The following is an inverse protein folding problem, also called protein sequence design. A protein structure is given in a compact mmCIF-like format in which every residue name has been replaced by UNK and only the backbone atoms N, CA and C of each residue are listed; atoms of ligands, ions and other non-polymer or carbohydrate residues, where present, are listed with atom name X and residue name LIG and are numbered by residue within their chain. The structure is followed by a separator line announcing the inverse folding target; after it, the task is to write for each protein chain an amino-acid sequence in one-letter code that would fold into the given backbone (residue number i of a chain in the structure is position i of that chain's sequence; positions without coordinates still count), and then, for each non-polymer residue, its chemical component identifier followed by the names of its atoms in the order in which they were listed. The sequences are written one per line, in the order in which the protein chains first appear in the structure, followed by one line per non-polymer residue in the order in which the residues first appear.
data_IF_612546392401
#
_entry.id   IF_612546392401
#
_cell.length_a   1.000
_cell.length_b   1.000
_cell.length_c   1.000
_cell.angle_alpha   90.00
_cell.angle_beta   90.00
_cell.angle_gamma   90.00
#
_symmetry.space_group_name_H-M   'P 1'
#
loop_
_entity.id
_entity.type
_entity.pdbx_description
1 polymer ?
#
# COMPACT_ATOMS: atom_id res chain seq x y z
N UNK A 1 13.15 -31.95 24.81
CA UNK A 1 13.93 -31.40 24.05
C UNK A 1 15.20 -31.55 24.60
N UNK A 2 15.98 -31.71 24.78
CA UNK A 2 17.29 -31.63 25.79
C UNK A 2 18.78 -31.88 24.13
N UNK A 3 18.15 -32.58 23.42
CA UNK A 3 19.77 -32.72 22.26
C UNK A 3 20.05 -31.71 21.92
N UNK A 4 19.65 -30.28 21.30
CA UNK A 4 20.17 -29.25 20.32
C UNK A 4 20.85 -28.41 21.50
N UNK A 5 20.83 -28.88 23.01
CA UNK A 5 22.27 -27.99 23.25
C UNK A 5 23.28 -28.81 23.47
N UNK A 6 23.89 -29.82 23.15
CA UNK A 6 24.99 -30.63 22.87
C UNK A 6 25.42 -29.89 22.03
N UNK A 7 25.05 -29.86 20.72
CA UNK A 7 25.58 -29.61 19.91
C UNK A 7 26.18 -27.95 19.04
N UNK A 8 26.11 -27.41 19.74
CA UNK A 8 26.47 -25.95 20.32
C UNK A 8 27.75 -25.90 21.20
N UNK A 9 28.31 -27.03 22.12
CA UNK A 9 29.41 -26.71 23.07
C UNK A 9 30.67 -27.65 22.91
N UNK A 10 30.81 -28.26 21.92
CA UNK A 10 31.97 -29.28 21.63
C UNK A 10 32.79 -29.15 20.42
N UNK A 11 33.78 -27.37 20.18
CA UNK A 11 34.65 -27.21 19.62
C UNK A 11 35.78 -26.00 20.16
N UNK A 12 36.58 -26.45 21.04
CA UNK A 12 37.84 -25.51 21.86
C UNK A 12 38.53 -24.57 20.82
N UNK A 13 38.02 -23.47 20.88
CA UNK A 13 39.49 -23.02 19.52
C UNK A 13 38.87 -21.44 19.50
N UNK A 14 38.88 -20.55 20.21
CA UNK A 14 39.14 -18.95 19.82
C UNK A 14 37.95 -18.06 19.84
N UNK A 15 37.34 -17.68 20.54
CA UNK A 15 36.65 -16.85 21.30
C UNK A 15 36.53 -15.40 19.88
N UNK A 16 37.61 -15.41 19.41
CA UNK A 16 37.78 -14.10 18.94
C UNK A 16 37.57 -13.71 17.69
N UNK A 17 36.76 -15.03 17.15
CA UNK A 17 36.56 -15.02 15.95
C UNK A 17 34.49 -15.25 14.98
N UNK A 18 33.81 -15.20 16.52
CA UNK A 18 32.78 -14.90 16.05
C UNK A 18 31.98 -13.74 15.55
N UNK A 19 31.53 -13.75 14.47
CA UNK A 19 30.63 -12.81 14.22
C UNK A 19 29.97 -12.49 14.98
N UNK A 20 29.77 -10.67 14.55
CA UNK A 20 28.83 -10.24 15.67
C UNK A 20 27.61 -11.01 15.29
N UNK A 21 27.20 -11.08 14.31
CA UNK A 21 26.25 -11.69 13.89
C UNK A 21 25.31 -13.05 14.68
N UNK A 22 26.30 -13.80 14.83
CA UNK A 22 26.41 -14.85 15.52
C UNK A 22 26.26 -14.72 17.14
N UNK A 23 26.76 -14.02 17.82
CA UNK A 23 26.97 -13.12 18.78
C UNK A 23 25.61 -12.90 19.22
N UNK A 24 24.87 -11.61 18.38
CA UNK A 24 23.37 -11.33 18.28
C UNK A 24 22.75 -12.05 18.73
N UNK A 25 22.63 -13.09 17.58
CA UNK A 25 21.28 -14.29 17.53
C UNK A 25 21.85 -14.82 18.77
N UNK A 26 22.61 -15.45 19.61
CA UNK A 26 22.97 -16.47 20.88
C UNK A 26 22.44 -15.29 21.98
N UNK A 27 22.19 -13.73 21.59
CA UNK A 27 21.76 -12.68 23.01
C UNK A 27 20.44 -12.78 22.66
N UNK A 28 20.02 -13.03 21.52
CA UNK A 28 18.27 -12.71 21.18
C UNK A 28 17.83 -13.93 21.75
N UNK A 29 18.06 -14.96 21.45
CA UNK A 29 17.53 -16.65 21.80
C UNK A 29 17.61 -16.47 23.07
N UNK A 30 18.80 -16.06 24.03
CA UNK A 30 19.11 -16.24 25.74
C UNK A 30 17.55 -15.09 25.74
N UNK A 31 17.79 -13.81 25.40
CA UNK A 31 16.15 -13.48 25.72
C UNK A 31 14.65 -13.70 25.84
N UNK A 32 14.49 -14.32 24.52
CA UNK A 32 13.75 -14.86 24.40
C UNK A 32 13.05 -16.73 25.26
N UNK A 33 13.94 -17.24 25.69
CA UNK A 33 14.20 -17.66 26.73
C UNK A 33 13.40 -17.59 28.57
N UNK A 34 14.21 -16.22 28.10
CA UNK A 34 14.39 -15.68 30.12
C UNK A 34 13.14 -14.88 29.83
N UNK A 35 12.22 -14.75 28.88
CA UNK A 35 10.72 -14.03 29.19
C UNK A 35 10.12 -14.74 30.50
N UNK A 36 9.45 -14.02 31.14
CA UNK A 36 8.14 -14.30 31.83
C UNK A 36 6.96 -15.10 31.03
N UNK A 37 6.13 -16.17 31.91
CA UNK A 37 4.95 -17.01 31.40
C UNK A 37 4.13 -15.87 30.40
N UNK A 38 3.61 -14.59 31.19
CA UNK A 38 2.76 -13.77 30.61
C UNK A 38 3.28 -13.06 29.82
N UNK A 39 4.65 -12.48 29.47
CA UNK A 39 5.16 -11.92 28.84
C UNK A 39 4.96 -12.62 27.56
N UNK A 40 5.11 -13.82 27.37
CA UNK A 40 5.38 -14.81 26.30
C UNK A 40 3.45 -14.54 25.36
N UNK A 41 3.08 -14.94 26.79
CA UNK A 41 1.31 -14.69 26.39
C UNK A 41 0.71 -13.84 25.97
N UNK A 42 1.38 -12.36 26.29
CA UNK A 42 0.82 -11.49 25.87
C UNK A 42 1.47 -10.81 24.32
N UNK A 43 2.22 -11.04 24.22
CA UNK A 43 3.52 -10.90 22.97
C UNK A 43 2.69 -12.06 21.76
N UNK A 44 2.84 -12.88 22.26
CA UNK A 44 1.93 -13.95 21.14
C UNK A 44 0.21 -13.64 20.87
N UNK A 45 -0.58 -13.14 22.08
CA UNK A 45 -1.89 -12.95 21.40
C UNK A 45 -1.60 -11.34 20.91
N UNK A 46 -0.67 -10.22 21.01
CA UNK A 46 -0.47 -9.42 20.67
C UNK A 46 0.02 -9.27 18.83
N UNK A 47 1.16 -10.72 18.06
CA UNK A 47 0.84 -10.92 16.92
C UNK A 47 0.41 -11.62 16.20
N UNK A 48 -0.44 -12.41 16.78
CA UNK A 48 -1.61 -12.91 16.33
C UNK A 48 -2.84 -11.77 16.13
N UNK A 49 -3.25 -10.77 16.90
CA UNK A 49 -4.21 -10.00 16.63
C UNK A 49 -3.91 -8.97 15.67
N UNK A 50 -2.51 -8.49 15.39
CA UNK A 50 -1.75 -7.83 14.09
C UNK A 50 -1.64 -8.65 13.20
N UNK A 51 -1.10 -10.04 13.01
CA UNK A 51 -1.44 -10.83 11.50
C UNK A 51 -2.26 -10.90 10.97
N UNK A 52 -3.59 -11.25 12.03
CA UNK A 52 -5.14 -11.31 11.53
C UNK A 52 -5.40 -10.08 11.06
N UNK A 53 -5.29 -8.48 11.72
CA UNK A 53 -5.43 -7.03 11.39
C UNK A 53 -5.26 -7.18 9.58
N UNK A 54 -3.46 -7.91 9.40
CA UNK A 54 -3.18 -7.52 8.45
C UNK A 54 -4.01 -8.17 7.23
N UNK A 55 -4.00 -9.33 7.66
CA UNK A 55 -4.66 -10.51 6.71
C UNK A 55 -6.34 -10.06 6.25
N UNK A 56 -6.93 -9.32 6.97
CA UNK A 56 -8.53 -9.01 6.88
C UNK A 56 -8.06 -7.32 6.17
N UNK A 57 -7.08 -6.60 6.61
CA UNK A 57 -7.18 -5.04 5.23
C UNK A 57 -6.56 -5.77 3.87
N UNK A 58 -6.22 -6.49 3.92
CA UNK A 58 -5.40 -6.96 3.12
C UNK A 58 -6.18 -7.83 1.92
N UNK A 59 -7.65 -7.92 2.43
CA UNK A 59 -8.97 -8.89 1.34
C UNK A 59 -9.58 -7.68 0.91
N UNK A 60 -9.36 -7.74 -0.65
CA UNK A 60 -10.68 -7.08 -0.95
C UNK A 60 -11.79 -7.45 -1.19
N UNK A 61 -12.01 -8.19 -0.91
CA UNK A 61 -13.87 -8.59 -1.12
C UNK A 61 -14.41 -8.42 0.71
N UNK A 62 -13.76 -7.47 1.58
CA UNK A 62 -13.97 -7.03 2.76
C UNK A 62 -13.94 -5.24 2.71
N UNK A 63 -15.46 -4.55 2.85
CA UNK A 63 -15.51 -3.67 2.86
C UNK A 63 -14.85 -2.75 3.89
N UNK A 64 -15.30 -3.34 4.77
CA UNK A 64 -15.03 -3.10 6.47
C UNK A 64 -13.65 -3.24 6.96
N UNK A 65 -12.86 -2.93 6.01
CA UNK A 65 -11.20 -3.12 6.19
C UNK A 65 -10.52 -2.32 7.13
N UNK A 66 -10.61 -0.89 7.04
CA UNK A 66 -9.74 0.04 8.03
C UNK A 66 -10.56 0.13 9.06
N UNK A 67 -11.57 -0.29 9.48
CA UNK A 67 -12.47 -0.34 10.82
C UNK A 67 -11.58 -1.56 11.36
N UNK A 68 -12.22 -2.86 10.78
CA UNK A 68 -11.58 -3.68 11.36
C UNK A 68 -10.03 -4.48 12.02
N UNK A 69 -8.81 -2.94 10.93
CA UNK A 69 -7.68 -3.29 11.03
C UNK A 69 -7.79 -2.10 12.17
N UNK A 70 -8.16 -1.36 12.36
CA UNK A 70 -7.94 0.03 13.58
C UNK A 70 -8.14 -0.90 14.66
N UNK A 71 -9.41 -1.51 14.70
CA UNK A 71 -9.89 -2.45 16.33
C UNK A 71 -8.81 -3.55 16.35
N UNK A 72 -8.27 -3.99 15.59
CA UNK A 72 -7.15 -5.11 15.72
C UNK A 72 -5.91 -4.85 15.92
N UNK A 73 -5.36 -4.00 15.64
CA UNK A 73 -4.49 -3.20 15.44
C UNK A 73 -4.04 -3.03 16.72
N UNK A 74 -5.10 -1.82 17.47
CA UNK A 74 -4.85 -1.29 18.56
C UNK A 74 -5.42 -1.88 19.48
N UNK A 75 -5.82 -3.14 19.49
CA UNK A 75 -5.41 -4.26 20.63
C UNK A 75 -4.71 -4.89 20.20
N UNK A 76 -3.57 -5.13 18.92
CA UNK A 76 -2.20 -5.84 18.75
C UNK A 76 -1.56 -4.49 19.57
N UNK A 77 -1.37 -3.50 19.38
CA UNK A 77 -0.35 -2.54 19.92
C UNK A 77 -0.72 -2.52 22.23
N UNK A 78 -2.12 -2.43 22.43
CA UNK A 78 -2.37 -2.89 23.64
C UNK A 78 -1.60 -3.41 24.36
N UNK A 79 -1.54 -5.12 23.76
CA UNK A 79 -1.07 -6.05 24.36
C UNK A 79 0.32 -5.85 24.42
N UNK A 80 1.11 -5.69 23.07
CA UNK A 80 2.45 -5.21 23.39
C UNK A 80 3.45 -4.02 24.37
N UNK A 81 2.66 -3.36 24.44
CA UNK A 81 2.65 -1.99 25.40
C UNK A 81 2.70 -2.71 26.96
N UNK A 82 1.86 -3.59 26.91
CA UNK A 82 1.63 -3.97 28.29
C UNK A 82 2.51 -5.58 28.19
N UNK A 83 3.00 -6.47 27.55
CA UNK A 83 4.16 -7.38 27.86
C UNK A 83 5.41 -6.64 27.56
N UNK A 84 5.58 -5.30 27.45
CA UNK A 84 6.93 -4.55 27.59
C UNK A 84 6.56 -3.87 28.55
N UNK A 85 5.91 -3.44 29.07
CA UNK A 85 5.41 -2.72 30.73
C UNK A 85 5.80 -4.09 31.81
N UNK A 86 5.25 -5.05 31.57
CA UNK A 86 5.36 -6.20 32.41
C UNK A 86 6.83 -6.48 32.50
N UNK A 87 7.54 -7.10 31.64
CA UNK A 87 8.99 -7.40 31.29
C UNK A 87 9.88 -6.70 32.29
N UNK A 88 9.36 -4.79 31.94
CA UNK A 88 10.87 -4.21 31.86
C UNK A 88 10.81 -3.43 33.73
N UNK A 89 9.25 -4.10 34.45
CA UNK A 89 9.25 -3.84 35.62
C UNK A 89 9.33 -5.06 36.52
N UNK A 90 10.00 -5.96 35.97
CA UNK A 90 10.81 -7.34 36.66
C UNK A 90 9.46 -8.46 36.98
N UNK A 91 7.92 -8.07 35.71
CA UNK A 91 6.83 -9.03 36.10
C UNK A 91 6.10 -8.49 37.35
N UNK A 92 6.06 -7.40 37.86
CA UNK A 92 4.81 -6.69 38.74
C UNK A 92 3.83 -6.44 38.37
N UNK A 93 3.04 -7.62 38.79
CA UNK A 93 1.38 -7.01 38.06
C UNK A 93 1.12 -5.58 38.20
N UNK A 94 1.13 -4.51 39.10
CA UNK A 94 1.22 -3.46 39.39
C UNK A 94 1.55 -2.20 38.05
N UNK A 95 2.36 -2.83 37.18
CA UNK A 95 2.63 -2.66 36.11
C UNK A 95 1.54 -2.00 34.93
N UNK A 96 0.74 -3.11 34.56
CA UNK A 96 -0.03 -3.52 33.96
C UNK A 96 -1.47 -3.57 34.45
N UNK A 97 -1.96 -3.33 35.53
CA UNK A 97 -3.07 -3.94 36.32
C UNK A 97 -3.15 -2.92 37.43
N UNK A 98 -4.50 -1.82 37.71
CA UNK A 98 -5.07 -1.29 38.38
C UNK A 98 -5.11 -1.72 39.76
N UNK A 99 -5.32 -0.96 40.98
CA UNK A 99 -5.05 -1.53 42.55
C UNK A 99 -6.91 -2.40 42.42
N UNK A 100 -6.48 -3.19 42.74
CA UNK A 100 -7.73 -4.24 42.94
C UNK A 100 -8.70 -3.49 43.66
N UNK A 101 -10.30 -2.83 43.86
CA UNK A 101 -10.86 -2.74 44.38
C UNK A 101 -12.64 -3.87 44.67
N UNK A 102 -12.25 -4.10 46.24
CA UNK A 102 -13.21 -5.03 46.68
C UNK A 102 -14.02 -5.08 45.61
N UNK A 103 -14.88 -6.43 45.73
CA UNK A 103 -15.94 -6.85 45.07
C UNK A 103 -15.71 -6.39 43.36
N UNK A 104 -14.72 -5.88 42.92
CA UNK A 104 -14.50 -5.78 41.10
C UNK A 104 -13.39 -6.55 40.67
N UNK A 105 -13.99 -6.69 39.08
CA UNK A 105 -12.57 -7.34 39.07
C UNK A 105 -11.88 -6.60 38.42
N UNK A 106 -10.76 -7.12 38.55
CA UNK A 106 -9.41 -6.12 38.63
C UNK A 106 -9.26 -5.94 37.04
N UNK A 107 -9.03 -4.31 36.82
CA UNK A 107 -9.05 -4.01 35.74
C UNK A 107 -7.19 -3.78 34.87
N UNK A 108 -7.00 -3.65 33.73
CA UNK A 108 -5.62 -3.51 33.12
C UNK A 108 -5.78 -2.22 32.90
N UNK A 109 -4.77 -1.32 32.89
CA UNK A 109 -4.30 -0.19 32.40
C UNK A 109 -5.24 -0.33 30.89
N UNK A 110 -5.24 1.35 30.12
CA UNK A 110 -5.63 1.24 29.01
C UNK A 110 -3.92 1.76 28.18
N UNK A 111 -3.84 1.96 26.82
CA UNK A 111 -3.54 1.90 25.94
C UNK A 111 -2.96 3.58 25.85
N UNK A 112 -3.50 4.26 26.64
CA UNK A 112 -3.31 6.13 26.93
C UNK A 112 -2.37 5.49 27.78
N UNK A 113 -2.58 5.16 28.97
CA UNK A 113 -1.79 4.91 29.94
C UNK A 113 -0.80 4.36 30.06
N UNK A 114 -0.65 3.46 28.91
CA UNK A 114 0.24 2.40 28.61
C UNK A 114 1.35 3.44 27.97
N UNK A 115 1.07 3.89 26.82
CA UNK A 115 1.70 5.09 25.99
C UNK A 115 2.38 5.67 26.76
N UNK A 116 1.76 6.99 27.73
CA UNK A 116 2.27 7.70 28.71
C UNK A 116 3.30 7.43 29.35
N UNK A 117 3.42 6.13 30.04
CA UNK A 117 4.52 5.08 30.82
C UNK A 117 5.55 4.71 29.84
N UNK A 118 5.74 5.10 28.78
CA UNK A 118 6.37 4.33 27.48
C UNK A 118 7.18 5.07 27.29
N UNK A 119 6.65 6.42 26.54
CA UNK A 119 7.21 7.57 25.41
C UNK A 119 7.18 8.85 26.79
N UNK A 120 8.22 8.79 27.18
CA UNK A 120 8.42 10.18 28.03
C UNK A 120 7.96 11.47 27.25
N UNK A 121 8.14 11.66 26.19
CA UNK A 121 7.90 13.08 25.23
C UNK A 121 6.68 12.73 24.27
N UNK A 122 5.86 13.68 24.91
CA UNK A 122 3.74 13.89 24.57
C UNK A 122 4.00 13.72 23.04
N UNK A 123 5.07 14.02 22.25
CA UNK A 123 5.04 14.61 20.62
C UNK A 123 6.04 13.50 20.37
N UNK A 124 6.24 12.47 20.83
CA UNK A 124 7.07 10.93 20.13
C UNK A 124 6.18 10.93 19.31
N UNK A 125 7.29 10.52 17.84
CA UNK A 125 5.96 10.24 16.54
C UNK A 125 5.45 9.10 16.50
N UNK A 126 6.57 8.17 16.81
CA UNK A 126 6.02 6.44 17.34
C UNK A 126 4.68 6.63 18.55
N UNK A 127 4.46 7.49 19.65
CA UNK A 127 3.49 7.43 20.43
C UNK A 127 2.11 7.74 19.65
N UNK A 128 2.18 9.24 18.74
CA UNK A 128 1.45 9.64 18.20
C UNK A 128 0.88 9.02 17.02
N UNK A 129 1.39 7.79 16.23
CA UNK A 129 1.00 7.14 15.47
C UNK A 129 0.16 6.91 16.00
N UNK A 130 0.22 5.32 17.31
CA UNK A 130 -0.55 4.92 18.25
C UNK A 130 -1.77 6.07 18.76
N UNK A 131 -1.56 6.80 18.80
CA UNK A 131 -2.66 7.61 19.59
C UNK A 131 -3.97 7.42 18.17
N UNK A 132 -2.69 8.06 17.25
CA UNK A 132 -3.81 8.28 16.09
C UNK A 132 -4.66 7.38 15.94
N UNK A 133 -4.22 6.27 15.57
CA UNK A 133 -4.59 4.68 15.35
C UNK A 133 -5.48 4.47 16.18
N UNK A 134 -5.18 4.50 17.48
CA UNK A 134 -6.55 4.33 18.64
C UNK A 134 -8.04 5.47 18.55
N UNK A 135 -7.42 6.68 18.10
CA UNK A 135 -8.33 7.52 18.18
C UNK A 135 -9.05 6.98 16.45
N UNK A 136 -9.16 6.44 15.28
CA UNK A 136 -9.11 6.28 14.59
C UNK A 136 -10.08 4.64 15.06
N UNK A 137 -9.94 3.87 15.68
CA UNK A 137 -10.54 2.98 16.32
C UNK A 137 -11.75 3.48 17.07
N UNK A 138 -11.82 3.88 17.88
CA UNK A 138 -12.94 4.60 18.34
C UNK A 138 -14.03 5.18 17.80
N UNK A 139 -13.74 5.82 16.40
CA UNK A 139 -14.27 6.09 15.39
C UNK A 139 -15.09 5.36 14.22
N UNK A 140 -14.48 4.00 14.89
CA UNK A 140 -14.94 2.87 13.71
C UNK A 140 -16.01 2.10 13.94
N UNK A 141 -16.97 2.16 15.06
CA UNK A 141 -18.16 2.08 15.76
C UNK A 141 -19.57 3.40 15.31
N UNK A 142 -19.00 3.94 14.60
CA UNK A 142 -19.72 5.21 15.09
C UNK A 142 -19.99 5.71 13.18
N UNK A 143 -18.62 6.26 12.12
CA UNK A 143 -18.57 6.79 11.04
C UNK A 143 -17.24 6.96 10.72
N UNK A 144 -17.01 5.96 9.68
CA UNK A 144 -15.76 6.84 9.24
C UNK A 144 -16.06 6.34 7.41
N UNK A 145 -15.66 7.50 6.88
CA UNK A 145 -15.88 7.70 5.47
C UNK A 145 -14.32 7.21 4.58
N UNK A 146 -15.29 6.74 3.89
CA UNK A 146 -14.63 5.82 2.66
C UNK A 146 -13.07 7.32 1.92
N UNK A 147 -13.45 7.97 2.03
CA UNK A 147 -12.56 9.61 1.43
C UNK A 147 -11.34 9.57 2.03
N UNK A 148 -11.46 9.42 3.44
CA UNK A 148 -10.32 9.32 4.48
C UNK A 148 -9.21 7.91 4.27
N UNK A 149 -9.72 7.10 3.39
CA UNK A 149 -8.74 5.71 3.80
C UNK A 149 -7.42 5.96 3.46
N UNK A 150 -7.08 6.98 2.47
CA UNK A 150 -5.70 7.59 1.70
C UNK A 150 -5.36 7.63 2.57
N UNK A 151 -5.74 8.54 3.87
CA UNK A 151 -5.06 9.06 4.53
C UNK A 151 -4.58 7.72 5.93
N UNK A 152 -5.81 7.35 6.34
CA UNK A 152 -5.98 6.32 7.22
C UNK A 152 -4.26 5.43 6.85
N UNK A 153 -4.35 4.35 5.63
CA UNK A 153 -4.05 3.84 5.31
C UNK A 153 -1.47 4.00 5.70
N UNK A 154 -1.87 5.11 5.31
CA UNK A 154 -0.13 5.84 5.47
C UNK A 154 0.04 5.61 6.83
N UNK A 155 -1.28 5.96 7.80
CA UNK A 155 -0.72 5.87 9.39
C UNK A 155 -0.74 4.23 9.74
N UNK A 156 -1.88 3.63 9.12
CA UNK A 156 -1.67 2.24 9.43
C UNK A 156 -0.35 1.78 9.02
N UNK A 157 0.41 2.05 7.34
CA UNK A 157 1.19 1.15 6.98
C UNK A 157 2.47 1.71 7.79
N UNK A 158 3.14 3.19 8.42
CA UNK A 158 3.73 3.46 9.35
C UNK A 158 4.00 2.72 10.70
N UNK A 159 2.32 2.88 11.09
CA UNK A 159 2.38 1.63 12.65
C UNK A 159 2.68 0.35 12.43
N UNK A 160 2.65 -0.93 11.30
CA UNK A 160 2.67 -1.65 11.22
C UNK A 160 4.07 -1.64 10.90
N UNK A 161 5.33 -0.79 10.54
CA UNK A 161 6.52 -0.77 10.32
C UNK A 161 6.88 -0.75 12.07
N UNK A 162 6.08 0.62 12.72
CA UNK A 162 6.97 1.06 14.33
C UNK A 162 6.13 -0.73 14.83
N UNK A 163 5.57 -1.40 14.75
CA UNK A 163 4.82 -2.06 15.58
C UNK A 163 6.19 -3.65 15.20
N UNK A 164 6.36 -4.03 14.11
CA UNK A 164 7.70 -4.61 13.61
C UNK A 164 8.87 -4.55 14.23
N UNK A 165 9.34 -3.44 14.20
CA UNK A 165 10.35 -2.21 15.02
C UNK A 165 10.49 -1.84 15.97
N UNK A 166 9.89 -2.22 16.81
CA UNK A 166 9.68 -2.28 18.50
C UNK A 166 9.71 -3.95 18.77
N UNK A 167 9.15 -4.80 18.43
CA UNK A 167 8.35 -6.00 18.55
C UNK A 167 10.41 -6.75 18.52
N UNK A 168 10.75 -6.53 17.54
CA UNK A 168 12.12 -6.79 17.46
C UNK A 168 13.01 -6.11 18.35
N UNK A 169 12.72 -4.67 18.83
CA UNK A 169 13.73 -3.93 19.93
C UNK A 169 13.36 -4.85 21.02
N UNK A 170 12.28 -4.90 21.56
CA UNK A 170 11.85 -5.22 23.01
C UNK A 170 11.91 -6.58 23.42
N UNK A 171 11.65 -7.74 22.55
CA UNK A 171 11.70 -8.93 22.86
C UNK A 171 12.45 -9.76 21.11
N UNK A 172 12.99 -9.17 20.59
CA UNK A 172 13.99 -9.87 19.66
C UNK A 172 13.19 -10.79 18.93
N UNK A 173 12.50 -10.81 18.68
CA UNK A 173 11.56 -11.16 17.54
C UNK A 173 10.93 -10.46 16.28
N UNK A 174 11.59 -10.96 14.89
CA UNK A 174 12.31 -10.96 13.68
C UNK A 174 10.89 -11.39 12.65
N UNK A 175 9.89 -10.68 13.04
CA UNK A 175 8.54 -10.94 12.22
C UNK A 175 8.84 -10.57 10.98
N UNK A 176 9.79 -10.13 10.02
CA UNK A 176 9.76 -9.50 8.88
C UNK A 176 10.33 -10.60 8.13
N UNK A 177 11.67 -11.41 9.22
CA UNK A 177 12.14 -12.54 8.58
C UNK A 177 11.16 -13.62 9.05
N UNK A 178 10.31 -13.75 9.53
CA UNK A 178 9.30 -15.15 9.33
C UNK A 178 7.88 -15.03 7.87
N UNK A 179 8.29 -14.23 7.50
CA UNK A 179 6.91 -13.43 6.61
C UNK A 179 7.50 -13.39 5.15
N UNK A 180 6.98 -13.79 3.91
CA UNK A 180 7.34 -13.37 2.45
C UNK A 180 7.14 -11.89 1.99
N UNK A 181 8.11 -11.41 1.28
CA UNK A 181 8.04 -9.93 1.15
C UNK A 181 6.21 -9.94 0.96
N UNK A 182 5.70 -8.22 0.43
CA UNK A 182 4.33 -8.41 0.76
C UNK A 182 3.47 -8.62 1.72
N UNK A 183 3.61 -9.76 2.87
CA UNK A 183 2.38 -10.04 3.63
C UNK A 183 2.55 -8.89 5.03
N UNK A 184 3.75 -7.97 4.78
CA UNK A 184 3.74 -6.92 5.99
C UNK A 184 3.34 -5.53 5.29
N UNK A 185 2.68 -5.46 3.81
CA UNK A 185 2.71 -4.43 3.48
C UNK A 185 0.96 -4.45 3.48
N UNK A 186 0.08 -2.95 3.46
CA UNK A 186 -0.92 -2.76 3.64
C UNK A 186 -1.12 -2.37 1.96
N UNK A 187 -2.26 -3.20 1.10
CA UNK A 187 -2.57 -2.94 -0.09
C UNK A 187 -3.52 -1.78 0.39
N UNK A 188 -3.55 -0.71 -0.14
CA UNK A 188 -4.38 0.11 -0.18
C UNK A 188 -4.99 0.42 -2.02
N UNK A 189 -5.99 0.72 -2.24
CA UNK A 189 -6.29 1.05 -3.17
C UNK A 189 -6.11 2.80 -2.95
N UNK A 190 -4.96 3.23 -3.05
CA UNK A 190 -4.85 4.96 -2.85
C UNK A 190 -5.12 5.35 -4.21
N UNK A 191 -7.14 5.73 -3.90
CA UNK A 191 -7.74 6.40 -4.76
C UNK A 191 -7.09 7.69 -4.48
N UNK A 192 -7.14 8.47 -5.45
CA UNK A 192 -6.70 9.95 -5.36
C UNK A 192 -7.80 10.65 -4.32
N UNK A 193 -6.50 10.97 -3.52
CA UNK A 193 -7.14 12.20 -2.40
C UNK A 193 -7.72 13.14 -3.07
N UNK A 194 -9.04 13.33 -2.99
CA UNK A 194 -9.95 14.23 -3.69
C UNK A 194 -9.54 15.69 -3.26
N UNK A 195 -9.48 16.94 -3.59
CA UNK A 195 -9.42 18.28 -3.25
C UNK A 195 -10.40 18.23 -2.20
N UNK A 196 -9.91 19.07 -1.03
CA UNK A 196 -11.04 19.68 -0.24
C UNK A 196 -12.38 20.27 -1.09
N UNK A 197 -11.99 20.93 -2.22
CA UNK A 197 -12.60 21.98 -2.70
C UNK A 197 -13.94 21.06 -3.60
N UNK A 198 -13.77 19.91 -3.84
CA UNK A 198 -14.35 18.66 -4.84
C UNK A 198 -15.05 17.95 -2.87
N UNK A 199 -14.61 17.64 -2.08
CA UNK A 199 -15.29 17.13 -0.78
C UNK A 199 -16.48 17.98 -0.31
N UNK A 200 -15.66 19.33 -0.21
CA UNK A 200 -17.12 20.48 0.52
C UNK A 200 -18.43 20.28 -0.48
N UNK A 201 -18.10 20.08 -2.44
CA UNK A 201 -19.58 20.02 -2.84
C UNK A 201 -19.86 19.13 -3.07
N UNK A 202 -19.68 17.47 -2.69
CA UNK A 202 -19.98 16.13 -2.39
C UNK A 202 -20.54 15.92 -1.14
N UNK A 203 -20.66 16.73 0.06
CA UNK A 203 -20.92 16.31 1.48
C UNK A 203 -22.11 17.01 1.69
N UNK A 204 -22.85 16.85 3.05
CA UNK A 204 -23.11 17.64 4.32
C UNK A 204 -22.33 18.59 4.51
N UNK A 205 -22.87 19.64 5.54
CA UNK A 205 -21.76 21.09 6.04
C UNK A 205 -21.44 20.16 7.22
N UNK A 206 -22.12 19.10 8.08
CA UNK A 206 -21.57 18.37 8.82
C UNK A 206 -20.55 17.62 8.68
N UNK A 207 -20.72 16.41 7.59
CA UNK A 207 -20.14 15.78 6.89
C UNK A 207 -18.61 16.34 6.84
N UNK A 208 -18.59 17.51 5.45
CA UNK A 208 -17.48 17.80 5.23
C UNK A 208 -16.70 18.44 6.01
N UNK A 209 -17.34 19.04 7.42
CA UNK A 209 -16.84 19.73 8.64
C UNK A 209 -16.07 18.23 9.30
N UNK A 210 -16.31 17.01 9.23
CA UNK A 210 -15.95 15.79 10.06
C UNK A 210 -14.82 15.70 8.91
N UNK A 211 -14.66 15.24 7.83
CA UNK A 211 -13.79 14.98 6.98
C UNK A 211 -12.81 15.90 7.39
N UNK A 212 -12.81 17.13 7.18
CA UNK A 212 -11.76 18.82 7.23
C UNK A 212 -11.02 18.26 8.57
N UNK A 213 -12.02 18.50 9.70
CA UNK A 213 -10.75 18.11 10.91
C UNK A 213 -10.29 16.60 10.85
N UNK A 214 -10.48 15.67 10.27
CA UNK A 214 -9.52 14.20 9.64
C UNK A 214 -7.82 14.55 9.15
N UNK A 215 -8.75 15.93 8.50
CA UNK A 215 -7.31 15.86 7.57
C UNK A 215 -6.82 16.92 8.47
N UNK A 216 -6.89 17.92 8.76
CA UNK A 216 -6.12 18.76 9.69
C UNK A 216 -5.02 17.54 10.63
N UNK A 217 -5.81 16.68 11.42
CA UNK A 217 -5.06 16.15 12.41
C UNK A 217 -3.90 15.47 11.68
N UNK A 218 -4.50 14.64 10.22
CA UNK A 218 -3.12 14.37 9.44
C UNK A 218 -2.36 14.79 9.48
N UNK A 219 -2.39 16.11 8.68
CA UNK A 219 -1.72 17.30 8.34
C UNK A 219 -0.65 17.57 9.80
N UNK A 220 -1.17 17.90 10.91
CA UNK A 220 -0.40 18.19 12.28
C UNK A 220 0.62 16.42 12.32
N UNK A 221 0.28 15.51 12.48
CA UNK A 221 0.65 14.14 12.34
C UNK A 221 1.95 14.24 11.28
N UNK A 222 1.85 14.27 10.04
CA UNK A 222 2.81 14.03 8.80
C UNK A 222 3.67 15.40 9.62
N UNK A 223 3.68 16.58 9.89
CA UNK A 223 5.04 17.62 10.55
C UNK A 223 5.86 17.17 11.77
N UNK A 224 5.12 15.66 12.72
CA UNK A 224 5.86 15.26 13.93
C UNK A 224 6.84 14.38 13.23
N UNK A 225 6.68 13.78 12.17
CA UNK A 225 8.14 12.87 11.27
C UNK A 225 7.86 12.14 10.86
N UNK A 226 8.15 11.29 9.96
CA UNK A 226 8.24 9.81 9.21
C UNK A 226 8.41 9.08 10.24
N UNK A 227 8.41 8.55 11.34
CA UNK A 227 7.59 7.65 12.35
C UNK A 227 6.26 8.14 12.69
N UNK A 228 5.61 9.33 12.56
CA UNK A 228 4.19 8.87 12.85
C UNK A 228 3.00 9.06 11.59
N UNK A 229 3.55 9.13 10.35
CA UNK A 229 3.06 8.43 9.29
C UNK A 229 3.66 8.73 8.35
N UNK A 230 3.27 8.05 7.14
CA UNK A 230 4.85 7.79 5.87
C UNK A 230 4.50 8.88 5.14
N UNK A 231 5.28 9.78 4.84
CA UNK A 231 5.29 11.20 3.94
C UNK A 231 5.35 10.45 2.19
N UNK A 232 4.30 11.23 1.44
CA UNK A 232 4.27 10.82 0.12
C UNK A 232 5.58 12.05 -0.22
N UNK A 233 6.72 11.99 -1.07
CA UNK A 233 7.44 13.05 -1.76
C UNK A 233 7.15 12.69 -3.03
N UNK A 234 6.46 13.87 -3.66
CA UNK A 234 5.89 13.99 -4.86
C UNK A 234 7.30 14.78 -5.89
N UNK A 235 7.60 14.36 -6.63
CA UNK A 235 9.04 14.89 -7.75
C UNK A 235 8.12 15.48 -9.00
N UNK A 236 8.29 17.08 -8.82
CA UNK A 236 7.71 17.33 -10.18
C UNK A 236 8.59 17.98 -11.54
N UNK A 237 8.31 17.14 -12.27
CA UNK A 237 9.13 17.92 -13.86
C UNK A 237 8.44 18.49 -14.21
N UNK A 238 8.83 19.57 -14.81
CA UNK A 238 7.92 20.86 -15.89
C UNK A 238 7.78 20.05 -17.02
N UNK A 239 7.60 20.21 -17.89
CA UNK A 239 7.24 19.37 -19.02
C UNK A 239 6.53 19.87 -20.26
N UNK A 240 7.77 20.74 -21.27
CA UNK A 240 7.02 21.67 -22.04
C UNK A 240 5.60 20.76 -23.24
N UNK A 241 5.66 19.87 -23.17
CA UNK A 241 4.55 18.91 -23.84
C UNK A 241 2.91 18.28 -22.98
N UNK A 242 2.01 19.26 -23.00
CA UNK A 242 0.78 19.09 -22.17
C UNK A 242 0.25 17.31 -22.25
N UNK A 243 0.48 17.09 -23.73
CA UNK A 243 0.24 15.04 -23.44
C UNK A 243 1.33 14.19 -23.34
N UNK A 244 2.17 15.22 -22.74
CA UNK A 244 3.35 14.31 -21.59
C UNK A 244 3.00 14.68 -19.98
N UNK A 245 2.63 15.75 -19.99
CA UNK A 245 2.19 16.06 -18.42
C UNK A 245 1.14 15.19 -17.93
N UNK A 246 1.39 14.37 -16.24
CA UNK A 246 0.32 13.93 -15.51
C UNK A 246 -0.99 15.01 -14.62
N UNK A 247 -0.11 16.53 -14.88
CA UNK A 247 -0.77 16.89 -14.02
C UNK A 247 -0.67 18.47 -15.11
N UNK A 248 -1.67 19.09 -15.76
CA UNK A 248 -1.50 20.60 -16.30
C UNK A 248 -1.82 21.24 -15.49
N UNK A 249 -0.88 22.57 -15.75
CA UNK A 249 -0.63 23.73 -14.75
C UNK A 249 -1.26 25.28 -15.29
N UNK A 250 -2.34 25.63 -15.38
CA UNK A 250 -2.85 26.53 -16.44
C UNK A 250 -2.64 28.26 -15.88
N UNK A 251 -1.98 28.95 -15.89
CA UNK A 251 -1.76 30.34 -15.90
C UNK A 251 -2.42 31.20 -16.01
N UNK A 252 -3.54 31.27 -15.03
CA UNK A 252 -5.11 32.06 -15.28
C UNK A 252 -5.44 32.16 -13.96
N UNK A 253 -5.06 33.10 -12.80
CA UNK A 253 -5.87 33.64 -11.99
C UNK A 253 -5.44 33.24 -10.57
N UNK A 254 -5.03 34.14 -9.84
CA UNK A 254 -4.77 33.92 -8.07
C UNK A 254 -4.71 32.28 -7.67
N UNK A 255 -3.40 31.85 -7.50
CA UNK A 255 -3.10 30.86 -6.59
C UNK A 255 -3.73 29.36 -6.99
N UNK A 256 -3.55 28.98 -7.87
CA UNK A 256 -3.74 27.41 -8.19
C UNK A 256 -3.35 26.60 -7.51
N UNK A 257 -4.00 25.69 -6.79
CA UNK A 257 -3.34 24.76 -6.05
C UNK A 257 -3.95 23.60 -7.22
N UNK A 258 -1.85 23.08 -7.87
CA UNK A 258 -1.96 21.53 -8.79
C UNK A 258 -2.52 20.63 -7.44
N UNK A 259 -3.49 20.22 -7.68
CA UNK A 259 -4.20 18.78 -7.57
C UNK A 259 -3.52 17.47 -8.45
N UNK A 260 -2.66 17.07 -7.90
CA UNK A 260 -1.90 15.89 -8.29
C UNK A 260 -3.12 14.75 -8.77
N UNK A 261 -3.62 14.40 -9.54
CA UNK A 261 -4.34 13.13 -9.81
C UNK A 261 -3.45 12.00 -10.19
N UNK A 262 -3.04 11.15 -9.38
CA UNK A 262 -2.51 9.94 -9.53
C UNK A 262 -3.68 9.48 -10.26
N UNK A 263 -3.51 9.25 -11.52
CA UNK A 263 -4.29 8.41 -12.59
C UNK A 263 -3.63 7.02 -12.39
N UNK A 264 -4.18 6.42 -11.17
CA UNK A 264 -3.97 4.86 -11.70
C UNK A 264 -4.51 4.29 -13.17
N UNK A 265 -3.67 4.08 -13.81
CA UNK A 265 -4.37 3.58 -15.09
C UNK A 265 -4.22 2.16 -14.71
N UNK A 266 -5.35 1.69 -14.40
CA UNK A 266 -5.92 0.07 -14.67
C UNK A 266 -5.58 -0.18 -16.49
N UNK A 267 -4.32 -0.70 -16.85
CA UNK A 267 -4.06 -1.04 -17.92
C UNK A 267 -5.36 -1.95 -18.53
N UNK A 268 -5.85 -2.87 -17.79
CA UNK A 268 -6.72 -3.43 -18.39
C UNK A 268 -8.32 -3.02 -18.53
N UNK A 269 -8.25 -1.40 -17.75
CA UNK A 269 -9.17 -0.69 -18.18
C UNK A 269 -9.27 0.32 -18.83
N UNK A 270 -7.68 0.96 -19.53
CA UNK A 270 -7.10 1.28 -20.65
C UNK A 270 -6.68 0.75 -21.78
N UNK A 271 -6.58 -0.27 -21.86
CA UNK A 271 -5.94 -1.24 -22.85
C UNK A 271 -6.35 -2.82 -22.53
N UNK A 272 -8.22 -2.76 -22.81
CA UNK A 272 -8.71 -4.18 -22.64
C UNK A 272 -8.65 -5.23 -23.62
N UNK A 273 -7.99 -4.70 -24.87
CA UNK A 273 -8.02 -5.85 -25.61
C UNK A 273 -6.54 -6.75 -26.15
N UNK A 274 -6.43 -7.79 -26.35
CA UNK A 274 -5.26 -8.83 -26.86
C UNK A 274 -5.70 -8.14 -28.22
N UNK A 275 -4.36 -8.53 -29.31
CA UNK A 275 -4.62 -8.25 -30.24
C UNK A 275 -5.98 -9.22 -31.16
N UNK A 276 -6.22 -10.66 -30.92
CA UNK A 276 -7.26 -11.27 -31.52
C UNK A 276 -8.42 -10.66 -31.19
N UNK A 277 -8.75 -9.82 -29.49
CA UNK A 277 -10.12 -9.04 -29.41
C UNK A 277 -10.20 -8.12 -30.06
N UNK A 278 -9.30 -6.97 -30.28
CA UNK A 278 -9.33 -6.13 -30.85
C UNK A 278 -9.37 -6.14 -32.37
N UNK A 279 -9.20 -7.46 -32.82
CA UNK A 279 -9.71 -7.59 -34.47
C UNK A 279 -11.01 -8.21 -34.67
N UNK A 280 -11.09 -8.81 -33.60
CA UNK A 280 -12.73 -9.34 -33.44
C UNK A 280 -13.50 -8.08 -33.00
N UNK A 281 -13.34 -6.95 -32.23
CA UNK A 281 -14.28 -5.79 -32.11
C UNK A 281 -13.96 -5.33 -33.09
N UNK A 282 -12.98 -4.64 -33.83
CA UNK A 282 -12.74 -3.63 -35.27
C UNK A 282 -13.80 -4.79 -36.16
N UNK A 283 -13.96 -6.18 -36.50
CA UNK A 283 -14.52 -6.88 -37.48
C UNK A 283 -16.06 -6.23 -37.08
N UNK A 284 -16.71 -6.82 -36.04
CA UNK A 284 -17.88 -6.59 -35.54
C UNK A 284 -18.14 -5.36 -35.87
N UNK A 285 -17.52 -3.77 -36.19
CA UNK A 285 -18.11 -2.56 -36.15
C UNK A 285 -17.74 -2.36 -37.87
N UNK A 286 -17.14 -2.65 -38.94
CA UNK A 286 -16.97 -2.41 -40.10
C UNK A 286 -18.09 -2.38 -40.67
N UNK A 287 -18.25 -1.75 -41.74
CA UNK A 287 -19.17 -1.89 -42.57
C UNK A 287 -19.52 -2.77 -42.85
N UNK A 288 -20.88 -3.50 -43.06
CA UNK A 288 -21.41 -4.90 -43.98
C UNK A 288 -20.17 -4.98 -45.10
N UNK A 289 -19.32 -6.15 -45.51
CA UNK A 289 -18.73 -7.15 -46.88
C UNK A 289 -17.65 -6.26 -47.21
N UNK A 290 -16.66 -5.59 -45.56
CA UNK A 290 -15.45 -5.62 -45.56
C UNK A 290 -14.85 -6.74 -44.75
N UNK A 291 -13.96 -7.39 -45.67
CA UNK A 291 -13.31 -8.16 -44.72
C UNK A 291 -11.95 -7.59 -43.98
N UNK A 292 -12.00 -8.09 -43.24
CA UNK A 292 -10.53 -7.45 -42.23
C UNK A 292 -9.80 -8.81 -41.63
N UNK A 293 -8.59 -8.55 -41.63
CA UNK A 293 -7.52 -9.35 -41.24
C UNK A 293 -6.34 -9.08 -40.56
N UNK A 294 -5.83 -10.31 -39.55
CA UNK A 294 -4.21 -9.81 -38.78
C UNK A 294 -3.35 -8.83 -39.56
N UNK A 295 -3.51 -9.48 -40.73
CA UNK A 295 -2.41 -8.45 -41.61
C UNK A 295 -3.04 -7.07 -41.95
N UNK A 296 -4.42 -6.69 -42.25
CA UNK A 296 -4.90 -5.51 -42.07
C UNK A 296 -4.49 -4.96 -41.14
N UNK A 297 -4.58 -5.19 -39.49
CA UNK A 297 -3.96 -4.78 -38.04
C UNK A 297 -2.85 -4.64 -38.19
N UNK A 298 -2.38 -5.63 -38.68
CA UNK A 298 -0.33 -5.50 -38.58
C UNK A 298 0.36 -3.97 -39.26
N UNK A 299 -0.25 -4.10 -40.87
CA UNK A 299 -0.19 -2.86 -42.12
C UNK A 299 -0.84 -1.55 -40.90
N UNK A 300 -2.19 -1.18 -40.89
CA UNK A 300 -2.16 -0.53 -40.12
C UNK A 300 -1.30 -0.24 -38.73
N UNK A 301 -1.36 -0.82 -38.27
CA UNK A 301 -0.24 -0.56 -36.58
C UNK A 301 0.98 -0.07 -37.00
N UNK A 302 1.52 -0.77 -37.94
CA UNK A 302 3.25 0.11 -38.52
C UNK A 302 3.04 0.58 -39.01
N UNK A 303 2.16 1.43 -40.22
CA UNK A 303 2.05 2.54 -40.73
C UNK A 303 1.76 3.71 -39.91
N UNK A 304 1.02 3.95 -39.32
CA UNK A 304 0.58 4.60 -37.90
C UNK A 304 1.48 4.62 -37.02
N UNK A 305 2.61 3.79 -37.04
CA UNK A 305 3.73 3.74 -35.79
C UNK A 305 3.34 3.77 -34.39
N UNK A 306 2.38 2.36 -34.26
CA UNK A 306 1.25 2.55 -33.22
C UNK A 306 2.24 1.49 -32.10
N UNK A 307 3.13 0.54 -32.77
CA UNK A 307 4.14 0.03 -31.66
C UNK A 307 5.57 0.55 -31.64
N UNK A 308 6.17 2.01 -32.04
CA UNK A 308 7.15 2.32 -31.99
C UNK A 308 7.40 2.58 -30.44
N UNK A 309 6.83 2.57 -30.14
CA UNK A 309 6.60 2.60 -28.37
C UNK A 309 6.03 1.43 -27.28
N UNK A 310 6.74 1.15 -26.46
CA UNK A 310 6.01 0.12 -25.69
C UNK A 310 4.50 0.58 -24.89
N UNK A 311 4.72 1.91 -24.71
CA UNK A 311 3.99 2.68 -24.03
C UNK A 311 3.09 3.99 -24.50
N UNK A 312 2.01 3.85 -25.16
CA UNK A 312 1.02 5.04 -25.73
C UNK A 312 -0.01 4.91 -25.51
N UNK A 313 -1.22 5.97 -25.92
CA UNK A 313 -2.42 5.91 -26.00
C UNK A 313 -3.32 4.66 -26.66
N UNK A 314 -2.24 4.32 -28.16
CA UNK A 314 -3.10 3.39 -28.48
C UNK A 314 -2.62 1.63 -28.32
N UNK A 315 -1.09 1.36 -27.64
CA UNK A 315 -0.53 0.43 -27.54
C UNK A 315 0.36 0.46 -25.94
N UNK A 316 0.62 -0.58 -24.92
CA UNK A 316 0.84 -1.21 -24.44
C UNK A 316 1.43 -2.78 -24.13
N UNK A 317 2.62 -2.47 -24.09
CA UNK A 317 3.52 -4.00 -23.65
C UNK A 317 4.12 -3.74 -22.66
N UNK A 318 3.83 -5.11 -21.66
CA UNK A 318 4.15 -5.16 -20.20
C UNK A 318 5.95 -6.06 -20.91
N UNK A 319 6.47 -5.85 -19.49
CA UNK A 319 7.78 -6.59 -19.88
C UNK A 319 7.95 -7.47 -20.26
N UNK A 320 6.95 -8.82 -19.48
CA UNK A 320 6.96 -10.41 -19.83
C UNK A 320 4.83 -10.22 -19.83
N UNK A 321 4.87 -10.73 -21.08
CA UNK A 321 3.45 -11.46 -21.74
C UNK A 321 3.64 -10.20 -23.47
N UNK A 322 2.13 -10.50 -23.71
CA UNK A 322 1.71 -9.65 -25.12
C UNK A 322 1.25 -8.40 -24.51
N UNK A 323 1.25 -7.67 -26.01
CA UNK A 323 1.03 -6.31 -26.04
C UNK A 323 -0.37 -6.11 -25.58
N UNK A 324 -1.31 -5.57 -25.10
CA UNK A 324 -2.51 -4.89 -25.24
C UNK A 324 -2.56 -3.26 -25.76
N UNK A 325 -4.13 -3.45 -26.44
CA UNK A 325 -4.26 -2.33 -26.77
C UNK A 325 -5.42 -1.83 -26.54
N UNK A 326 -5.84 -0.24 -26.91
CA UNK A 326 -6.71 0.50 -26.53
C UNK A 326 -8.17 0.48 -27.29
N UNK A 327 -9.14 0.64 -26.73
CA UNK A 327 -10.52 1.10 -27.24
C UNK A 327 -10.12 2.37 -28.45
N UNK A 328 -9.41 3.49 -27.76
CA UNK A 328 -9.05 4.40 -29.28
C UNK A 328 -8.47 3.95 -30.29
N UNK A 329 -7.53 2.90 -30.53
CA UNK A 329 -7.23 2.13 -31.42
C UNK A 329 -8.47 1.58 -32.43
N UNK A 330 -9.10 0.87 -31.41
CA UNK A 330 -9.86 0.32 -32.20
C UNK A 330 -11.00 1.25 -33.08
N UNK A 331 -11.55 2.19 -32.26
CA UNK A 331 -12.36 3.39 -32.95
C UNK A 331 -11.14 3.82 -34.26
N UNK A 332 -10.12 4.62 -33.87
CA UNK A 332 -9.40 4.61 -34.90
C UNK A 332 -8.96 3.81 -36.25
N UNK A 333 -8.86 2.09 -35.94
CA UNK A 333 -8.85 1.73 -37.14
C UNK A 333 -10.53 1.72 -37.95
N UNK A 334 -11.54 1.35 -37.22
CA UNK A 334 -12.71 1.39 -38.09
C UNK A 334 -12.89 2.38 -38.64
N UNK A 335 -12.58 3.92 -37.79
CA UNK A 335 -13.01 5.16 -38.68
C UNK A 335 -12.29 5.06 -40.02
N UNK A 336 -10.71 4.69 -40.29
CA UNK A 336 -9.95 4.44 -40.70
C UNK A 336 -10.49 4.05 -42.37
N UNK A 337 -10.38 2.61 -41.73
CA UNK A 337 -11.24 1.88 -43.10
C UNK A 337 -12.92 2.15 -43.03
N UNK A 338 -13.80 2.42 -42.71
CA UNK A 338 -14.98 3.10 -43.03
C UNK A 338 -14.79 3.99 -43.89
N UNK A 339 -13.75 5.00 -43.83
CA UNK A 339 -13.82 6.41 -44.61
C UNK A 339 -13.46 6.26 -45.61
N UNK A 340 -11.96 5.40 -45.79
CA UNK A 340 -11.16 4.71 -46.75
C UNK A 340 -10.98 3.16 -47.41
N UNK A 341 -12.12 3.37 -48.05
CA UNK A 341 -12.42 1.82 -48.61
C UNK A 341 -11.19 0.62 -49.34
N UNK A 342 -10.56 2.29 -50.07
CA UNK A 342 -9.37 1.23 -51.07
C UNK A 342 -7.75 1.37 -50.23
N UNK A 343 -7.80 2.36 -49.07
CA UNK A 343 -7.08 2.21 -48.33
C UNK A 343 -6.07 0.79 -47.97
N UNK A 344 -6.55 -0.22 -48.10
CA UNK A 344 -6.03 -1.22 -47.39
C UNK A 344 -4.57 -1.80 -48.45
N UNK A 345 -4.86 -1.93 -49.46
CA UNK A 345 -4.10 -2.43 -50.89
C UNK A 345 -2.52 -1.34 -50.40
N UNK A 346 -2.61 -0.30 -49.94
CA UNK A 346 -1.32 0.77 -49.95
C UNK A 346 -0.75 0.04 -48.82
N UNK A 347 -1.62 0.01 -47.95
CA UNK A 347 -1.13 -0.41 -46.34
C UNK A 347 -0.40 -1.82 -46.18
N UNK A 348 -1.09 -2.65 -46.90
CA UNK A 348 -0.21 -3.85 -47.04
C UNK A 348 0.98 -3.85 -47.91
N UNK A 349 0.99 -3.05 -48.67
CA UNK A 349 1.87 -3.33 -49.55
C UNK A 349 3.25 -2.57 -48.98
N UNK A 350 3.10 -1.16 -48.01
CA UNK A 350 3.89 -0.67 -47.60
C UNK A 350 4.62 -1.58 -46.53
N UNK A 351 3.74 -2.81 -45.79
CA UNK A 351 4.13 -3.36 -44.60
C UNK A 351 4.75 -4.73 -45.23
N UNK A 352 4.46 -5.05 -46.39
CA UNK A 352 5.27 -6.27 -47.24
C UNK A 352 6.85 -5.85 -47.38
N UNK A 353 6.59 -4.72 -47.39
CA UNK A 353 8.07 -4.13 -48.66
C UNK A 353 9.12 -3.88 -47.29
N UNK A 354 8.61 -3.77 -45.66
CA UNK A 354 9.22 -3.69 -44.66
C UNK A 354 9.81 -4.62 -44.13
N UNK A 355 8.10 -5.70 -44.27
CA UNK A 355 9.38 -7.09 -43.86
C UNK A 355 10.09 -7.72 -44.38
N UNK A 356 10.33 -7.73 -45.92
CA UNK A 356 10.90 -7.80 -46.95
C UNK A 356 12.19 -7.12 -46.69
N UNK A 357 12.64 -6.27 -46.24
CA UNK A 357 13.98 -5.61 -46.10
C UNK A 357 13.98 -5.84 -44.78
N UNK A 358 13.26 -6.60 -43.77
CA UNK A 358 13.49 -7.56 -42.38
C UNK A 358 14.66 -8.53 -42.19
N UNK A 359 14.36 -9.21 -43.80
CA UNK A 359 14.45 -10.77 -43.87
C UNK A 359 15.95 -10.36 -44.61
N UNK A 360 16.43 -9.39 -45.28
CA UNK A 360 17.50 -9.31 -45.97
C UNK A 360 18.64 -8.77 -44.97
#
# INVERSE_FOLDING_TARGET
MPQKISELGASDGNLQTRSPFRIRKIIDYIRLIKMKKLTKTLVNKSKDSFLLALELFNKPTIGYRAESFSILFSNAWELLLKAYLYEASGGKKQSIFRKKIKNRKRESITIDECLRKIFAKSNDPVRKNIEYISEIRNEAAHLIIAELDPYFSRVFQRGVLNYIELLDKWFAIKLAETFKPGLISLISDAGAVKSISTLKKSFSKEDFQYINDWVKKFKALERIGEKATIPITYSIAIVNNPNKADVVLSSGGKGVRAVILEKYRDIDQTHPFRRKDAIEEIIGRLKAGQNFTTHDFEAYCFVNGIKKSSKNEHYWKPKYGSGQYSGKLVDSVVTFFNSNPGARNNLRQQYSEHLKRKRK
#
